data_IF_344250155136
#
_entry.id   IF_344250155136
#
_cell.length_a   1.000
_cell.length_b   1.000
_cell.length_c   1.000
_cell.angle_alpha   90.00
_cell.angle_beta   90.00
_cell.angle_gamma   90.00
#
_symmetry.space_group_name_H-M   'P 1'
#
loop_
_entity.id
_entity.type
_entity.pdbx_description
1 polymer ?
#
# COMPACT_ATOMS: atom_id res chain seq x y z
N UNK A 1 -8.90 22.03 -10.74
CA UNK A 1 -9.13 20.85 -9.51
C UNK A 1 -7.34 20.91 -8.61
N UNK A 2 -7.51 21.03 -7.42
CA UNK A 2 -6.37 21.70 -6.70
C UNK A 2 -5.43 20.09 -6.57
N UNK A 3 -4.23 20.05 -6.89
CA UNK A 3 -3.98 18.28 -6.76
C UNK A 3 -3.36 18.46 -5.59
N UNK A 4 -3.36 17.03 -4.65
CA UNK A 4 -3.13 17.08 -3.48
C UNK A 4 -1.53 16.75 -3.43
N UNK A 5 -1.56 17.17 -1.98
CA UNK A 5 -0.20 17.49 -1.71
C UNK A 5 0.44 15.77 -1.77
N UNK A 6 1.74 15.24 -2.11
CA UNK A 6 2.40 13.76 -1.75
C UNK A 6 3.00 13.66 0.24
N UNK A 7 2.06 13.78 0.60
CA UNK A 7 2.09 13.61 2.06
C UNK A 7 1.32 12.83 2.97
N UNK A 8 1.19 12.30 4.02
CA UNK A 8 0.52 11.51 4.64
C UNK A 8 -0.42 12.81 5.58
N UNK A 9 -1.86 12.56 5.32
CA UNK A 9 -2.79 13.70 6.40
C UNK A 9 -3.06 12.64 7.47
N UNK A 10 -1.84 12.76 8.03
CA UNK A 10 -2.13 12.52 9.90
C UNK A 10 -2.93 13.03 10.43
N UNK A 11 -3.85 14.00 9.89
CA UNK A 11 -4.84 14.14 10.90
C UNK A 11 -6.45 13.29 10.17
N UNK A 12 -6.72 12.86 9.56
CA UNK A 12 -7.36 11.87 8.43
C UNK A 12 -7.54 11.00 9.42
N UNK A 13 -6.56 10.15 10.34
CA UNK A 13 -6.81 8.87 11.01
C UNK A 13 -7.13 9.98 12.73
N UNK A 14 -7.99 8.37 13.47
CA UNK A 14 -8.08 8.82 14.87
C UNK A 14 -7.35 8.25 15.40
N UNK A 15 -7.12 8.05 16.44
CA UNK A 15 -6.10 7.58 17.54
C UNK A 15 -6.07 6.24 17.51
N UNK A 16 -7.40 5.46 17.18
CA UNK A 16 -7.14 3.59 17.31
C UNK A 16 -6.91 3.28 15.63
N UNK A 17 -7.12 4.14 14.80
CA UNK A 17 -7.37 4.20 13.47
C UNK A 17 -5.51 4.61 13.09
N UNK A 18 -4.83 5.11 13.84
CA UNK A 18 -3.67 5.54 13.47
C UNK A 18 -2.12 4.14 14.06
N UNK A 19 -2.78 3.60 15.52
CA UNK A 19 -2.71 2.59 16.06
C UNK A 19 -2.28 1.39 15.40
N UNK A 20 -3.73 1.30 14.89
CA UNK A 20 -4.11 -0.26 13.84
C UNK A 20 -3.57 0.08 11.90
N UNK A 21 -2.88 1.26 12.03
CA UNK A 21 -2.27 1.28 10.59
C UNK A 21 -1.06 0.81 10.71
N UNK A 22 -0.17 1.48 11.73
CA UNK A 22 0.95 1.00 12.10
C UNK A 22 1.09 -0.35 12.22
N UNK A 23 0.30 -0.89 13.26
CA UNK A 23 -0.11 -2.73 12.85
C UNK A 23 -0.14 -3.20 11.70
N UNK A 24 -0.85 -3.04 10.88
CA UNK A 24 -0.93 -3.01 9.46
C UNK A 24 0.34 -2.91 8.19
N UNK A 25 0.88 -1.92 8.84
CA UNK A 25 2.15 -1.19 8.09
C UNK A 25 3.07 -2.58 8.04
N UNK A 26 3.08 -2.96 9.54
CA UNK A 26 4.23 -3.83 10.13
C UNK A 26 3.72 -5.31 9.43
N UNK A 27 2.84 -5.51 9.53
CA UNK A 27 2.32 -6.92 9.47
C UNK A 27 2.15 -6.73 7.49
N UNK A 28 1.60 -6.08 6.94
CA UNK A 28 1.98 -6.02 5.65
C UNK A 28 3.52 -5.88 4.92
N UNK A 29 4.47 -5.04 5.65
CA UNK A 29 5.92 -5.48 5.13
C UNK A 29 6.20 -6.75 5.59
N UNK A 30 6.03 -7.21 6.39
CA UNK A 30 6.27 -8.47 6.85
C UNK A 30 5.68 -9.80 6.20
N UNK A 31 4.73 -9.21 5.37
CA UNK A 31 3.91 -10.67 4.31
C UNK A 31 4.78 -10.20 2.64
N UNK A 32 5.46 -9.43 2.75
CA UNK A 32 6.00 -8.87 1.28
C UNK A 32 6.91 -10.08 1.32
N UNK A 33 7.02 -10.68 -0.41
CA UNK A 33 7.53 -11.82 -0.61
C UNK A 33 8.77 -12.00 -1.69
N UNK A 34 8.47 -10.71 -2.50
CA UNK A 34 9.16 -9.85 -3.77
C UNK A 34 8.19 -8.27 -3.67
N UNK A 35 9.40 -7.50 -4.29
CA UNK A 35 9.39 -6.19 -4.86
C UNK A 35 9.78 -5.81 -5.96
N UNK A 36 8.98 -5.41 -6.95
CA UNK A 36 9.34 -4.94 -8.57
C UNK A 36 9.08 -3.74 -8.24
N UNK A 37 9.71 -2.83 -8.89
CA UNK A 37 9.95 -1.63 -9.17
C UNK A 37 9.39 -1.48 -10.68
N UNK A 38 8.18 -0.18 -10.21
CA UNK A 38 7.57 0.28 -11.35
C UNK A 38 8.00 1.89 -12.04
N UNK A 39 7.97 2.19 -13.46
CA UNK A 39 7.93 3.62 -13.40
C UNK A 39 7.37 4.71 -12.89
N UNK A 40 6.32 3.91 -12.52
CA UNK A 40 5.25 5.22 -11.39
C UNK A 40 5.08 4.71 -9.96
N UNK A 41 5.60 3.45 -9.35
CA UNK A 41 5.29 3.42 -8.19
C UNK A 41 6.05 1.24 -8.41
N UNK A 42 5.37 0.45 -7.21
CA UNK A 42 6.03 -0.43 -6.66
C UNK A 42 4.85 -1.34 -6.93
N UNK A 43 5.45 -2.81 -7.05
CA UNK A 43 4.14 -3.80 -7.07
C UNK A 43 5.05 -4.75 -5.86
N UNK A 44 4.27 -5.29 -4.99
CA UNK A 44 4.56 -6.37 -3.97
C UNK A 44 3.29 -7.45 -4.43
N UNK A 45 4.64 -8.75 -4.28
CA UNK A 45 4.13 -10.18 -4.34
C UNK A 45 3.86 -10.25 -2.99
N UNK A 46 2.58 -11.42 -2.79
CA UNK A 46 2.03 -11.41 -1.46
C UNK A 46 1.94 -12.88 -1.80
N UNK A 47 1.42 -13.54 -0.49
CA UNK A 47 0.90 -15.10 -0.25
C UNK A 47 -0.32 -14.96 -0.72
N UNK A 48 -0.96 -15.80 -1.60
CA UNK A 48 -2.35 -15.86 -2.72
C UNK A 48 -3.33 -16.28 -1.44
N UNK A 49 -3.45 -16.17 -0.05
CA UNK A 49 -4.28 -16.83 0.85
C UNK A 49 -5.59 -15.48 1.47
N UNK A 50 -6.59 -16.51 1.91
CA UNK A 50 -7.47 -15.80 2.15
C UNK A 50 -7.11 -14.32 3.40
N UNK A 51 -6.14 -14.79 4.36
CA UNK A 51 -6.22 -14.01 5.82
C UNK A 51 -5.07 -12.57 5.05
N UNK A 52 -4.41 -12.89 3.61
CA UNK A 52 -3.11 -12.14 3.19
C UNK A 52 -4.43 -10.91 2.15
N UNK A 53 -5.32 -11.61 1.45
CA UNK A 53 -6.10 -10.57 0.68
C UNK A 53 -7.26 -9.89 1.59
N UNK A 54 -7.08 -10.07 2.79
CA UNK A 54 -8.31 -9.39 3.55
C UNK A 54 -7.41 -8.28 3.89
N UNK A 55 -6.22 -8.77 4.65
CA UNK A 55 -5.13 -7.62 5.27
C UNK A 55 -5.12 -6.76 3.72
N UNK A 56 -4.44 -6.97 2.92
CA UNK A 56 -4.31 -6.37 1.76
C UNK A 56 -5.58 -4.76 1.58
N UNK A 57 -6.29 -5.30 1.76
CA UNK A 57 -7.56 -5.01 1.68
C UNK A 57 -8.06 -3.60 2.55
N UNK A 58 -7.81 -4.41 4.11
CA UNK A 58 -7.63 -3.35 4.91
C UNK A 58 -6.75 -2.33 4.95
N UNK A 59 -5.61 -2.47 4.35
CA UNK A 59 -4.33 -1.68 4.18
C UNK A 59 -5.24 -0.88 3.29
N UNK A 60 -5.00 -0.97 1.90
CA UNK A 60 -5.45 -0.18 1.09
C UNK A 60 -6.96 0.96 1.58
N UNK A 61 -7.84 0.51 2.21
CA UNK A 61 -9.10 1.39 3.09
C UNK A 61 -8.35 2.60 4.35
N UNK A 62 -7.56 1.76 4.99
CA UNK A 62 -6.76 2.77 5.68
C UNK A 62 -5.37 3.86 4.53
N UNK A 63 -5.08 3.31 4.17
CA UNK A 63 -3.99 4.39 3.25
C UNK A 63 -4.66 5.11 2.43
N UNK A 64 -6.15 5.00 2.01
CA UNK A 64 -6.80 5.81 0.75
C UNK A 64 -7.03 7.15 2.13
N UNK A 65 -7.65 7.14 3.63
CA UNK A 65 -7.62 8.28 3.94
C UNK A 65 -6.63 8.41 4.07
N UNK A 66 -5.13 8.59 4.87
CA UNK A 66 -3.89 8.65 4.87
C UNK A 66 -3.17 9.12 3.58
N UNK A 67 -2.79 8.56 2.85
CA UNK A 67 -2.20 8.87 1.86
C UNK A 67 -3.38 9.24 0.47
N UNK A 68 -4.18 10.13 -0.06
CA UNK A 68 -5.57 10.12 -0.84
C UNK A 68 -4.83 10.57 -2.16
N UNK A 69 -3.77 10.58 -2.05
CA UNK A 69 -2.66 10.49 -4.12
C UNK A 69 -2.53 9.64 -4.36
N UNK A 70 -2.05 8.04 -3.52
CA UNK A 70 -1.81 7.09 -3.90
C UNK A 70 -3.08 6.24 -4.64
N UNK A 71 -2.60 5.50 -5.93
CA UNK A 71 -3.83 4.55 -6.44
C UNK A 71 -3.47 3.46 -6.15
N UNK A 72 -4.05 2.00 -5.95
CA UNK A 72 -4.10 1.02 -5.70
C UNK A 72 -4.89 -0.12 -6.77
N UNK A 73 -4.14 -0.78 -6.67
CA UNK A 73 -4.24 -2.21 -7.45
C UNK A 73 -3.83 -3.54 -6.98
N UNK A 74 -5.39 -4.45 -6.50
CA UNK A 74 -5.34 -5.57 -5.71
C UNK A 74 -5.88 -6.33 -7.16
N UNK A 75 -4.44 -7.62 -7.28
CA UNK A 75 -4.50 -8.27 -8.37
C UNK A 75 -4.57 -9.89 -7.70
N UNK A 76 -5.75 -10.61 -8.01
CA UNK A 76 -5.89 -11.69 -7.28
C UNK A 76 -5.95 -12.81 -9.00
N UNK A 77 -4.74 -13.75 -9.06
CA UNK A 77 -4.90 -14.39 -10.18
C UNK A 77 -5.66 -16.34 -10.04
N UNK A 78 -5.69 -16.44 -11.15
CA UNK A 78 -6.12 -17.89 -10.76
C UNK A 78 -5.36 -18.70 -9.73
N UNK A 79 -6.16 -19.87 -9.25
CA UNK A 79 -5.68 -21.08 -8.09
C UNK A 79 -4.39 -21.33 -8.27
N UNK A 80 -3.46 -20.65 -7.14
CA UNK A 80 -2.18 -21.40 -7.55
C UNK A 80 -0.97 -19.73 -7.52
N UNK A 81 -1.53 -18.84 -8.29
CA UNK A 81 -1.09 -17.75 -8.49
C UNK A 81 -0.28 -16.73 -7.61
N UNK A 82 0.38 -15.66 -7.23
CA UNK A 82 0.62 -14.84 -6.07
C UNK A 82 -0.63 -13.75 -6.22
N UNK A 83 -0.58 -13.34 -5.12
CA UNK A 83 -1.59 -11.89 -5.01
C UNK A 83 -0.07 -10.84 -5.32
N UNK A 84 -0.61 -9.66 -5.68
CA UNK A 84 0.01 -8.81 -6.10
C UNK A 84 -0.61 -7.48 -5.86
N UNK A 85 -0.22 -6.79 -5.28
CA UNK A 85 -0.56 -5.14 -4.69
C UNK A 85 0.30 -4.24 -5.38
N UNK A 86 -0.26 -3.75 -6.41
CA UNK A 86 -0.14 -2.30 -6.96
C UNK A 86 0.21 -1.49 -6.44
N UNK A 87 1.33 -0.08 -6.04
CA UNK A 87 1.04 0.88 -5.18
C UNK A 87 2.04 2.15 -6.37
N UNK A 88 0.78 3.10 -6.75
CA UNK A 88 1.77 4.08 -7.71
C UNK A 88 0.78 5.54 -7.92
N UNK A 89 1.17 5.72 -8.53
CA UNK A 89 0.98 7.59 -8.45
C UNK A 89 1.18 8.70 -9.65
N UNK A 90 1.21 10.07 -9.57
CA UNK A 90 2.09 10.90 -10.42
C UNK A 90 3.27 11.01 -9.89
N UNK A 91 4.01 11.81 -10.49
CA UNK A 91 5.48 12.26 -10.41
C UNK A 91 6.05 12.48 -8.54
N UNK A 92 6.78 11.91 -8.89
CA UNK A 92 7.05 11.90 -6.92
C UNK A 92 6.18 11.06 -6.18
N UNK A 93 5.68 9.95 -6.19
CA UNK A 93 4.87 9.17 -5.39
C UNK A 93 6.02 8.41 -5.55
N UNK A 94 6.51 7.29 -6.65
CA UNK A 94 7.69 6.48 -6.62
C UNK A 94 8.27 6.64 -5.14
N UNK A 95 9.56 7.65 -5.29
CA UNK A 95 10.23 8.52 -3.90
C UNK A 95 9.74 8.23 -2.70
N UNK A 96 8.19 8.65 -2.81
CA UNK A 96 7.45 8.78 -1.17
C UNK A 96 7.33 7.57 -0.75
N UNK A 97 6.61 6.44 -1.90
CA UNK A 97 6.76 5.08 -2.01
C UNK A 97 8.07 4.44 -0.96
N UNK A 98 9.14 4.51 -2.25
CA UNK A 98 10.41 3.72 -1.38
C UNK A 98 10.75 5.24 0.05
N UNK A 99 10.77 5.96 0.28
CA UNK A 99 10.86 6.79 2.02
C UNK A 99 9.97 5.96 2.99
N UNK A 100 8.78 6.12 2.77
CA UNK A 100 7.12 5.39 3.50
C UNK A 100 7.71 4.19 4.08
N UNK A 101 7.40 3.58 2.57
CA UNK A 101 8.03 1.30 2.84
C UNK A 101 8.97 1.28 2.54
N UNK A 102 9.65 1.97 2.70
CA UNK A 102 11.06 1.37 3.07
C UNK A 102 11.74 0.57 2.12
N UNK A 103 10.99 0.47 0.63
CA UNK A 103 11.50 -0.21 -0.28
C UNK A 103 12.32 -0.07 -1.39
N UNK A 104 13.29 -0.32 -1.70
CA UNK A 104 15.00 0.19 -2.41
C UNK A 104 15.78 -0.06 -2.26
#
# INVERSE_FOLDING_TARGET
MKELPIACDMTALNAAQREHQQVLMRKFHGSIQETEGLDDGYAFRLEADAATILAAAEFITIECLCCPFLTFELTVGPVGDPLWLKVSGRAGVKEFIEAEFGVG
#
